data_IF_542955311639
#
_entry.id   IF_542955311639
#
_cell.length_a   1.000
_cell.length_b   1.000
_cell.length_c   1.000
_cell.angle_alpha   90.00
_cell.angle_beta   90.00
_cell.angle_gamma   90.00
#
_symmetry.space_group_name_H-M   'P 1'
#
loop_
_entity.id
_entity.type
_entity.pdbx_description
1 polymer ?
#
# COMPACT_ATOMS: atom_id res chain seq x y z
N UNK A 1 19.07 13.62 12.84
CA UNK A 1 17.58 12.83 13.06
C UNK A 1 17.76 11.92 11.92
N UNK A 2 18.37 10.54 11.62
CA UNK A 2 18.04 9.62 10.20
C UNK A 2 16.64 9.59 10.39
N UNK A 3 15.76 10.45 9.42
CA UNK A 3 14.74 9.86 9.12
C UNK A 3 14.91 8.48 7.95
N UNK A 4 14.74 7.56 8.31
CA UNK A 4 15.30 6.38 7.45
C UNK A 4 14.69 6.50 6.01
N UNK A 5 15.22 5.85 5.17
CA UNK A 5 15.09 6.00 3.55
C UNK A 5 13.15 4.92 3.64
N UNK A 6 12.62 5.64 2.52
CA UNK A 6 11.23 4.40 1.93
C UNK A 6 12.19 3.36 1.27
N UNK A 7 12.31 1.81 1.11
CA UNK A 7 12.87 0.77 0.65
C UNK A 7 11.98 0.23 -0.35
N UNK A 8 12.18 0.02 -1.30
CA UNK A 8 11.43 -0.97 -1.99
C UNK A 8 12.36 -2.33 -2.19
N UNK A 9 11.32 -3.38 -1.78
CA UNK A 9 11.89 -4.78 -1.25
C UNK A 9 11.34 -6.04 -2.68
N UNK A 10 12.00 -6.78 -2.48
CA UNK A 10 11.62 -8.40 -3.14
C UNK A 10 10.29 -8.28 -4.34
N UNK A 11 10.54 -7.47 -5.43
CA UNK A 11 10.57 -6.67 -6.49
C UNK A 11 9.98 -8.50 -7.49
N UNK A 12 8.79 -9.35 -7.52
CA UNK A 12 8.64 -10.36 -8.02
C UNK A 12 7.30 -10.29 -9.00
N UNK A 13 7.03 -11.10 -10.00
CA UNK A 13 6.20 -11.24 -10.89
C UNK A 13 5.23 -12.15 -10.54
N UNK A 14 3.62 -11.61 -10.33
CA UNK A 14 2.65 -12.47 -10.64
C UNK A 14 2.06 -13.60 -11.61
N UNK A 15 3.30 -12.99 -12.31
CA UNK A 15 3.16 -14.11 -13.70
C UNK A 15 4.34 -14.30 -14.42
N UNK A 16 4.81 -15.72 -15.25
CA UNK A 16 6.09 -15.69 -15.24
C UNK A 16 6.44 -14.81 -16.76
N UNK A 17 5.99 -13.47 -16.92
CA UNK A 17 6.07 -12.65 -17.88
C UNK A 17 7.34 -11.62 -17.53
N UNK A 18 8.00 -11.49 -16.73
CA UNK A 18 9.03 -10.52 -15.46
C UNK A 18 8.06 -9.38 -15.32
N UNK A 19 7.07 -8.78 -15.25
CA UNK A 19 6.39 -7.94 -14.62
C UNK A 19 6.22 -7.52 -13.15
N UNK A 20 7.04 -6.23 -12.61
CA UNK A 20 7.35 -6.24 -10.97
C UNK A 20 6.14 -5.42 -10.52
N UNK A 21 5.05 -6.21 -10.44
CA UNK A 21 3.71 -5.99 -10.02
C UNK A 21 3.44 -6.39 -8.54
N UNK A 22 4.47 -7.10 -7.79
CA UNK A 22 4.39 -7.20 -6.53
C UNK A 22 5.68 -6.88 -5.62
N UNK A 23 5.39 -5.91 -5.08
CA UNK A 23 7.04 -5.43 -4.38
C UNK A 23 6.09 -5.13 -2.53
N UNK A 24 7.46 -5.47 -2.06
CA UNK A 24 7.63 -5.00 -0.54
C UNK A 24 8.00 -3.67 -0.27
N UNK A 25 6.79 -2.46 0.40
CA UNK A 25 7.39 -1.11 0.47
C UNK A 25 7.54 -1.10 2.09
N UNK A 26 8.84 -0.65 2.76
CA UNK A 26 9.25 -0.47 3.75
C UNK A 26 8.95 0.71 4.07
N UNK A 27 8.64 1.36 4.83
CA UNK A 27 8.03 2.77 5.81
C UNK A 27 8.72 3.14 7.11
N UNK A 28 9.67 3.97 6.99
CA UNK A 28 10.36 4.37 8.45
C UNK A 28 9.05 4.78 9.36
N UNK A 29 8.89 4.12 10.42
CA UNK A 29 7.66 4.79 11.24
C UNK A 29 7.71 4.66 12.68
N UNK A 30 7.41 5.82 13.87
CA UNK A 30 8.00 5.27 15.62
C UNK A 30 9.49 4.52 15.85
N UNK A 31 10.64 5.05 15.48
CA UNK A 31 11.53 4.00 15.07
C UNK A 31 11.61 2.12 15.16
N UNK A 32 10.69 1.95 14.16
CA UNK A 32 10.41 0.85 13.16
C UNK A 32 9.80 0.94 12.04
N UNK A 33 10.22 -0.27 11.08
CA UNK A 33 9.60 -0.36 9.59
C UNK A 33 8.40 -0.96 9.86
N UNK A 34 7.38 0.03 8.88
CA UNK A 34 6.28 -0.93 7.90
C UNK A 34 6.55 -1.24 6.02
N UNK A 35 6.34 -3.00 7.11
CA UNK A 35 6.54 -4.01 5.97
C UNK A 35 5.02 -4.44 5.23
N UNK A 36 5.02 -3.15 4.14
CA UNK A 36 3.62 -3.94 3.29
C UNK A 36 3.87 -4.50 2.09
N UNK A 37 3.17 -5.47 1.88
CA UNK A 37 2.88 -5.96 0.67
C UNK A 37 2.06 -5.26 -0.22
N UNK A 38 2.88 -4.67 -1.68
CA UNK A 38 1.96 -4.21 -2.95
C UNK A 38 1.80 -4.88 -3.84
N UNK A 39 0.71 -5.42 -4.15
CA UNK A 39 0.26 -6.38 -5.33
C UNK A 39 -0.75 -5.78 -6.22
N UNK A 40 -0.11 -5.38 -7.14
CA UNK A 40 -0.76 -4.69 -8.46
C UNK A 40 -1.41 -6.53 -9.32
N UNK A 41 -2.36 -5.96 -10.16
CA UNK A 41 -2.66 -7.16 -11.34
C UNK A 41 -1.88 -6.34 -12.70
N UNK A 42 -0.65 -7.07 -12.91
CA UNK A 42 0.11 -6.72 -14.42
C UNK A 42 -0.76 -7.17 -15.42
N UNK A 43 -1.95 -8.07 -15.69
CA UNK A 43 -2.66 -8.09 -16.55
C UNK A 43 -3.67 -6.93 -17.06
N UNK A 44 -4.09 -5.78 -15.73
CA UNK A 44 -5.06 -5.09 -15.45
C UNK A 44 -4.86 -3.60 -14.77
N UNK A 45 -3.88 -2.97 -15.49
CA UNK A 45 -2.88 -2.14 -14.44
C UNK A 45 -3.75 -0.84 -14.23
N UNK A 46 -5.23 -0.64 -14.48
CA UNK A 46 -6.26 -0.03 -14.11
C UNK A 46 -6.79 -0.49 -12.80
N UNK A 47 -6.90 -1.60 -12.50
CA UNK A 47 -7.53 -2.31 -11.27
C UNK A 47 -6.61 -1.47 -9.93
N UNK A 48 -7.17 -1.56 -9.09
CA UNK A 48 -6.61 -0.84 -7.72
C UNK A 48 -5.61 -2.13 -7.39
N UNK A 49 -3.90 -1.63 -6.38
CA UNK A 49 -4.09 -2.65 -6.22
C UNK A 49 -4.00 -3.12 -4.62
N UNK A 50 -4.05 -4.51 -4.36
CA UNK A 50 -4.27 -5.13 -3.33
C UNK A 50 -2.73 -4.84 -2.38
N UNK A 51 -2.89 -5.20 -0.62
CA UNK A 51 -2.66 -4.56 0.33
C UNK A 51 -2.07 -5.78 1.12
N UNK A 52 -0.91 -6.48 1.80
CA UNK A 52 -0.72 -7.36 3.05
C UNK A 52 -0.13 -6.37 3.87
N UNK A 53 -0.12 -6.43 5.01
CA UNK A 53 0.15 -5.58 6.11
C UNK A 53 0.58 -6.17 6.34
N UNK A 54 1.82 -5.84 7.86
CA UNK A 54 2.81 -7.01 8.69
C UNK A 54 2.08 -6.63 10.05
N UNK A 55 1.42 -5.50 10.21
CA UNK A 55 0.53 -6.04 11.06
C UNK A 55 -1.05 -6.51 11.01
N UNK A 56 -0.94 -7.52 11.23
CA UNK A 56 -2.60 -8.47 10.70
C UNK A 56 -3.80 -7.85 12.00
N UNK A 57 -3.47 -6.64 12.80
CA UNK A 57 -4.80 -6.47 13.75
C UNK A 57 -5.52 -5.19 12.55
N UNK A 58 -4.28 -4.37 11.48
CA UNK A 58 -4.97 -3.46 10.74
C UNK A 58 -5.64 -3.68 9.95
N UNK A 59 -6.57 -3.01 9.38
CA UNK A 59 -7.99 -3.31 8.48
C UNK A 59 -8.31 -5.08 8.10
N UNK A 60 -7.89 -5.34 8.89
CA UNK A 60 -8.30 -6.95 9.24
C UNK A 60 -9.89 -7.50 8.80
N UNK A 61 -10.94 -6.10 8.55
CA UNK A 61 -11.98 -6.49 8.37
C UNK A 61 -12.85 -5.28 7.82
N UNK A 62 -12.02 -4.27 6.55
CA UNK A 62 -12.83 -3.25 6.45
C UNK A 62 -13.73 -2.95 5.99
N UNK A 63 -14.71 -2.32 6.66
CA UNK A 63 -16.05 -1.93 5.80
C UNK A 63 -16.32 -1.06 4.73
N UNK A 64 -16.83 -1.20 3.69
CA UNK A 64 -17.25 0.11 3.09
C UNK A 64 -16.89 1.67 3.37
N UNK A 65 -17.48 1.88 4.47
CA UNK A 65 -17.22 2.81 5.14
C UNK A 65 -16.02 3.34 5.51
N UNK A 66 -15.52 2.80 6.28
CA UNK A 66 -13.88 2.66 6.55
C UNK A 66 -12.98 3.13 5.54
N UNK A 67 -13.61 2.05 4.66
CA UNK A 67 -12.55 2.32 3.15
C UNK A 67 -12.89 3.58 2.25
N UNK A 68 -14.12 4.26 2.83
CA UNK A 68 -14.64 5.32 2.01
C UNK A 68 -14.10 6.74 2.60
N UNK A 69 -14.08 6.62 3.84
CA UNK A 69 -13.81 7.60 4.78
C UNK A 69 -12.09 8.09 5.29
N UNK A 70 -11.48 6.84 5.55
CA UNK A 70 -10.04 6.81 5.52
C UNK A 70 -9.17 6.50 4.91
N UNK A 71 -9.71 5.79 3.46
CA UNK A 71 -8.74 5.64 2.51
C UNK A 71 -9.25 5.61 1.56
N UNK A 72 -9.65 6.81 0.85
CA UNK A 72 -10.27 7.88 -0.15
C UNK A 72 -9.74 7.65 -1.14
N UNK A 73 -8.57 7.27 -1.08
CA UNK A 73 -7.63 7.14 -2.73
C UNK A 73 -7.62 6.00 -3.47
N UNK A 74 -7.79 5.08 -2.48
CA UNK A 74 -7.99 3.59 -2.60
C UNK A 74 -9.42 3.05 -2.92
N UNK A 75 -10.71 3.44 -2.62
CA UNK A 75 -11.76 3.36 -2.76
C UNK A 75 -12.21 4.16 -4.27
N UNK A 76 -11.99 5.23 -4.49
CA UNK A 76 -12.13 5.96 -5.55
C UNK A 76 -10.79 5.77 -6.45
N UNK A 77 -10.56 4.76 -6.84
CA UNK A 77 -8.80 4.80 -7.42
C UNK A 77 -8.76 5.32 -9.17
N UNK A 78 -7.67 5.98 -9.24
CA UNK A 78 -7.52 6.59 -10.46
C UNK A 78 -6.29 6.20 -11.13
N UNK A 79 -6.25 5.28 -12.14
CA UNK A 79 -4.89 4.74 -12.46
C UNK A 79 -4.17 5.44 -13.55
N UNK A 80 -5.28 7.10 -13.95
CA UNK A 80 -4.51 7.96 -14.82
C UNK A 80 -3.70 8.95 -14.26
N UNK A 81 -3.49 9.13 -13.00
CA UNK A 81 -3.26 10.18 -12.16
C UNK A 81 -1.64 9.11 -11.67
N UNK A 82 -0.50 9.69 -11.93
CA UNK A 82 0.75 9.44 -11.24
C UNK A 82 1.22 9.09 -9.90
N UNK A 83 0.41 10.01 -9.17
CA UNK A 83 0.88 10.10 -7.67
C UNK A 83 -0.46 9.09 -6.11
N UNK A 84 -1.20 8.33 -7.23
CA UNK A 84 -2.14 7.59 -6.62
C UNK A 84 -1.87 6.67 -6.18
N UNK A 85 -0.95 5.83 -6.08
CA UNK A 85 -0.43 4.91 -4.68
C UNK A 85 0.20 6.03 -4.07
N UNK A 86 0.86 6.83 -4.37
CA UNK A 86 1.81 7.85 -2.98
C UNK A 86 0.46 8.67 -2.20
N UNK A 87 -0.66 8.53 -2.37
CA UNK A 87 -1.70 8.55 -1.80
C UNK A 87 -2.38 7.94 -0.90
N UNK A 88 -2.83 6.73 -1.72
CA UNK A 88 -3.04 5.16 -1.25
C UNK A 88 -2.13 5.16 0.43
N UNK A 89 -0.62 4.86 0.28
CA UNK A 89 0.13 5.05 1.30
C UNK A 89 0.32 5.76 2.33
N UNK A 90 0.01 7.49 2.18
CA UNK A 90 -0.04 8.35 3.08
C UNK A 90 -1.63 8.52 3.87
N UNK A 91 -2.69 7.99 3.12
CA UNK A 91 -3.68 7.55 3.68
C UNK A 91 -3.78 6.35 4.58
N UNK A 92 -2.81 4.99 4.26
CA UNK A 92 -3.09 4.59 5.09
C UNK A 92 -1.76 4.27 6.34
N UNK A 93 -1.02 5.22 6.06
CA UNK A 93 0.06 5.49 7.11
C UNK A 93 -0.88 6.83 8.00
N UNK A 94 -1.46 7.45 7.90
CA UNK A 94 -2.55 8.03 8.13
C UNK A 94 -3.53 7.61 9.22
N UNK A 95 -3.91 6.41 8.79
CA UNK A 95 -4.80 5.64 9.47
C UNK A 95 -4.23 4.68 10.58
N UNK A 96 -3.03 4.26 9.82
CA UNK A 96 -2.15 3.48 11.26
C UNK A 96 -1.81 4.10 12.41
N UNK A 97 -1.65 5.52 12.25
CA UNK A 97 -1.04 6.29 13.34
C UNK A 97 -2.52 6.25 14.10
N UNK A 98 -3.78 6.00 13.83
CA UNK A 98 -4.85 6.03 14.84
C UNK A 98 -5.44 4.66 14.98
N UNK A 99 -4.59 3.87 14.80
CA UNK A 99 -4.47 1.96 15.36
C UNK A 99 -3.35 1.87 16.19
N UNK A 100 -2.43 2.47 16.42
CA UNK A 100 -1.82 2.51 17.30
C UNK A 100 -1.86 3.49 18.54
#
# INVERSE_FOLDING_TARGET
IFLGAIELKNVNSSCDDGRGDRFRISIPYANHKLDWMVMFNSLNPQDCPDFEFSDKSFLSDPDLEIMEKYIPSLYNWDYNRSDSLLRVLTEFVMHYKTHQ
#
